data_IF_112556165696
#
_entry.id   IF_112556165696
#
_cell.length_a   1.000
_cell.length_b   1.000
_cell.length_c   1.000
_cell.angle_alpha   90.00
_cell.angle_beta   90.00
_cell.angle_gamma   90.00
#
_symmetry.space_group_name_H-M   'P 1'
#
loop_
_entity.id
_entity.type
_entity.pdbx_description
1 polymer ?
#
# COMPACT_ATOMS: atom_id res chain seq x y z
N UNK A 1 18.86 -1.85 -9.03
CA UNK A 1 19.00 -3.39 -9.75
C UNK A 1 18.14 -4.03 -9.28
N UNK A 2 17.36 -4.49 -10.68
CA UNK A 2 16.48 -5.50 -10.59
C UNK A 2 16.98 -6.93 -9.83
N UNK A 3 15.74 -7.35 -8.34
CA UNK A 3 15.74 -8.16 -7.87
C UNK A 3 14.69 -9.41 -8.07
N UNK A 4 14.74 -10.21 -7.77
CA UNK A 4 13.06 -11.58 -7.30
C UNK A 4 13.11 -11.56 -5.81
N UNK A 5 11.65 -12.03 -5.91
CA UNK A 5 10.90 -12.15 -4.95
C UNK A 5 9.94 -13.13 -5.16
N UNK A 6 9.79 -14.53 -4.16
CA UNK A 6 9.02 -15.51 -4.24
C UNK A 6 8.22 -15.33 -2.76
N UNK A 7 6.46 -15.11 -2.69
CA UNK A 7 5.75 -14.77 -1.99
C UNK A 7 4.77 -14.86 -2.63
N UNK A 8 4.15 -15.39 -1.24
CA UNK A 8 2.10 -15.94 -1.54
C UNK A 8 1.75 -16.29 -2.48
N UNK A 9 2.76 -17.09 -3.54
CA UNK A 9 2.84 -18.16 -4.63
C UNK A 9 3.18 -17.51 -5.69
N UNK A 10 3.21 -15.94 -5.58
CA UNK A 10 3.88 -15.19 -6.83
C UNK A 10 5.49 -14.99 -6.80
N UNK A 11 6.03 -14.88 -8.23
CA UNK A 11 7.20 -15.12 -8.23
C UNK A 11 7.51 -13.29 -8.84
N UNK A 12 8.15 -11.73 -8.25
CA UNK A 12 7.59 -11.24 -8.92
C UNK A 12 9.31 -10.49 -8.69
N UNK A 13 10.01 -9.64 -10.09
CA UNK A 13 10.78 -8.73 -10.24
C UNK A 13 10.70 -7.49 -9.62
N UNK A 14 11.58 -6.72 -8.94
CA UNK A 14 11.28 -5.78 -8.45
C UNK A 14 13.01 -4.81 -8.49
N UNK A 15 12.41 -3.60 -8.64
CA UNK A 15 13.43 -2.58 -8.48
C UNK A 15 13.09 -2.00 -7.29
N UNK A 16 14.65 -1.75 -6.28
CA UNK A 16 14.46 -1.06 -5.46
C UNK A 16 14.58 -0.01 -5.17
N UNK A 17 15.90 0.78 -6.07
CA UNK A 17 16.52 1.92 -6.26
C UNK A 17 15.72 3.00 -7.44
N UNK A 18 14.83 2.42 -8.32
CA UNK A 18 13.32 3.09 -8.90
C UNK A 18 12.29 2.87 -8.18
N UNK A 19 11.96 1.89 -7.82
CA UNK A 19 11.09 2.29 -6.96
C UNK A 19 10.88 3.08 -5.48
N UNK A 20 11.95 3.37 -4.75
CA UNK A 20 13.22 4.53 -4.14
C UNK A 20 12.75 5.76 -4.82
N UNK A 21 13.37 6.02 -5.93
CA UNK A 21 13.42 7.30 -6.58
C UNK A 21 12.25 8.04 -6.89
N UNK A 22 11.31 6.86 -7.17
CA UNK A 22 9.98 7.26 -7.61
C UNK A 22 8.96 7.67 -6.34
N UNK A 23 9.20 6.96 -5.14
CA UNK A 23 8.52 8.14 -3.88
C UNK A 23 9.48 9.49 -3.61
N UNK A 24 10.75 9.21 -3.43
CA UNK A 24 11.50 10.32 -3.06
C UNK A 24 10.82 12.09 -3.88
N UNK A 25 10.17 11.61 -5.26
CA UNK A 25 9.52 12.79 -6.22
C UNK A 25 8.64 12.72 -5.28
N UNK A 26 7.69 11.90 -4.48
CA UNK A 26 6.27 12.44 -3.97
C UNK A 26 6.80 13.59 -2.88
N UNK A 27 5.97 14.50 -2.75
CA UNK A 27 6.12 15.67 -2.18
C UNK A 27 4.90 15.74 -0.73
N UNK A 28 3.79 14.67 -0.98
CA UNK A 28 3.15 14.50 -0.05
C UNK A 28 2.17 13.41 -0.44
N UNK A 29 2.21 12.55 0.93
CA UNK A 29 1.56 11.01 1.15
C UNK A 29 0.16 11.02 0.10
N UNK A 30 -0.75 10.52 -0.48
CA UNK A 30 -1.99 10.67 -1.13
C UNK A 30 -3.15 10.28 0.28
N UNK A 31 -3.15 10.05 1.24
CA UNK A 31 -3.67 10.36 2.36
C UNK A 31 -4.00 11.39 3.40
N UNK A 32 -2.50 12.08 3.59
CA UNK A 32 -2.33 13.76 3.32
C UNK A 32 -2.59 14.69 2.80
N UNK A 33 -2.54 13.99 1.41
CA UNK A 33 -3.42 15.31 0.51
C UNK A 33 -4.47 15.62 -0.03
N UNK A 34 -5.10 13.83 0.21
CA UNK A 34 -6.70 13.82 0.10
C UNK A 34 -7.41 14.67 1.66
N UNK A 35 -6.46 13.94 2.86
CA UNK A 35 -6.78 14.84 4.00
C UNK A 35 -8.78 14.57 4.56
N UNK A 36 -9.68 13.48 4.00
CA UNK A 36 -10.98 13.12 4.39
C UNK A 36 -10.35 12.39 5.67
N UNK A 37 -11.51 12.47 6.54
CA UNK A 37 -12.07 11.67 7.82
C UNK A 37 -10.98 10.64 7.78
N UNK A 38 -11.74 9.62 6.63
CA UNK A 38 -10.74 8.36 6.87
C UNK A 38 -9.62 8.30 6.27
N UNK A 39 -9.37 9.19 5.36
CA UNK A 39 -7.43 9.54 5.35
C UNK A 39 -6.91 9.89 6.28
N UNK A 40 -7.57 11.04 7.29
CA UNK A 40 -6.85 11.35 8.53
C UNK A 40 -7.10 10.03 9.63
N UNK A 41 -7.98 9.08 9.79
CA UNK A 41 -7.96 8.00 10.37
C UNK A 41 -6.81 6.99 10.12
N UNK A 42 -6.47 6.45 9.09
CA UNK A 42 -5.42 5.89 8.45
C UNK A 42 -4.20 6.53 9.10
N UNK A 43 -4.23 7.35 8.43
CA UNK A 43 -2.68 8.03 9.00
C UNK A 43 -2.67 8.12 10.60
N UNK A 44 -3.40 8.24 11.41
CA UNK A 44 -3.24 8.37 12.81
C UNK A 44 -3.16 7.03 13.64
N UNK A 45 -4.22 6.05 12.32
CA UNK A 45 -3.71 4.35 12.62
C UNK A 45 -2.67 4.15 12.35
N UNK A 46 -1.83 4.06 10.98
CA UNK A 46 -1.06 3.46 10.11
C UNK A 46 -0.24 3.11 11.22
N UNK A 47 0.44 3.56 12.10
CA UNK A 47 1.94 3.46 12.24
C UNK A 47 2.04 1.97 13.44
N UNK A 48 0.41 2.08 14.12
CA UNK A 48 -0.01 1.19 14.98
C UNK A 48 -0.33 -0.77 14.34
N UNK A 49 -1.23 0.02 13.08
CA UNK A 49 -1.42 -0.84 12.03
C UNK A 49 -1.03 -1.99 11.68
N UNK A 50 0.36 -1.01 10.88
CA UNK A 50 1.18 -1.63 9.79
C UNK A 50 2.31 -2.70 10.74
N UNK A 51 1.51 -4.25 10.62
CA UNK A 51 2.78 -5.29 11.15
C UNK A 51 3.88 -5.01 10.94
N UNK A 52 4.72 -5.94 11.92
CA UNK A 52 6.21 -6.05 11.44
C UNK A 52 6.35 -6.96 9.94
N UNK A 53 5.87 -7.41 9.73
CA UNK A 53 5.47 -8.64 8.63
C UNK A 53 5.36 -7.42 7.56
N UNK A 54 4.63 -6.78 7.18
CA UNK A 54 4.32 -5.77 6.24
C UNK A 54 5.18 -4.75 6.09
N UNK A 55 5.49 -4.00 7.34
CA UNK A 55 6.71 -2.96 6.89
C UNK A 55 7.78 -3.84 5.77
N UNK A 56 8.32 -4.73 6.84
CA UNK A 56 9.51 -5.68 5.94
C UNK A 56 8.86 -6.14 4.28
N UNK A 57 8.11 -6.20 4.20
CA UNK A 57 7.48 -6.13 2.97
C UNK A 57 7.73 -5.04 1.63
N UNK A 58 7.13 -3.67 2.41
CA UNK A 58 7.57 -2.46 2.11
C UNK A 58 8.68 -2.09 2.26
N UNK A 59 9.47 -2.40 2.94
CA UNK A 59 10.92 -1.95 3.14
C UNK A 59 11.54 -3.29 1.90
N UNK A 60 11.38 -4.21 1.55
CA UNK A 60 11.87 -4.94 0.91
C UNK A 60 11.58 -4.52 -0.44
N UNK A 61 10.52 -3.89 -0.68
CA UNK A 61 10.28 -2.99 -1.81
C UNK A 61 10.73 -1.89 -1.88
N UNK A 62 11.31 -1.49 -1.17
CA UNK A 62 11.74 0.26 -1.22
C UNK A 62 10.77 1.03 -0.90
N UNK A 63 9.71 0.78 -0.49
CA UNK A 63 8.14 1.68 -0.49
C UNK A 63 8.19 1.83 0.71
N UNK A 64 7.91 3.43 1.60
CA UNK A 64 8.16 4.10 2.61
C UNK A 64 6.40 3.56 3.29
N UNK A 65 6.84 3.57 4.51
CA UNK A 65 5.43 3.01 5.31
C UNK A 65 4.44 4.22 5.09
N UNK A 66 4.50 5.02 4.73
CA UNK A 66 3.76 5.90 4.42
C UNK A 66 3.06 6.65 3.28
N UNK A 67 3.97 5.34 1.79
CA UNK A 67 3.64 5.39 0.42
C UNK A 67 2.40 4.95 -0.21
N UNK A 68 1.19 5.02 0.86
CA UNK A 68 0.08 4.80 0.25
C UNK A 68 -0.34 5.52 -0.98
N UNK A 69 -0.20 5.31 -2.18
CA UNK A 69 -0.98 5.77 -3.32
C UNK A 69 -2.66 5.90 -3.77
N UNK A 70 -3.40 5.62 -3.16
CA UNK A 70 -4.65 5.57 -2.52
C UNK A 70 -5.36 4.91 -1.07
N UNK A 71 -6.07 4.77 -0.16
CA UNK A 71 -6.67 4.29 0.65
C UNK A 71 -8.20 4.32 0.49
N UNK A 72 -8.74 3.23 1.24
CA UNK A 72 -10.35 3.33 1.66
C UNK A 72 -10.40 2.93 2.74
N UNK A 73 -11.79 3.41 2.93
CA UNK A 73 -12.60 2.66 4.20
C UNK A 73 -13.94 1.98 3.80
N UNK A 74 -14.72 0.67 3.91
CA UNK A 74 -15.91 0.62 4.32
C UNK A 74 -16.26 0.98 5.69
N UNK A 75 -17.35 1.82 5.65
CA UNK A 75 -17.34 2.58 7.03
C UNK A 75 -18.57 1.46 7.58
N UNK A 76 -18.55 1.38 9.23
CA UNK A 76 -19.37 0.75 9.55
C UNK A 76 -19.97 1.04 10.85
N UNK A 77 -20.80 0.69 11.05
CA UNK A 77 -21.35 1.06 12.26
C UNK A 77 -20.17 1.16 13.90
N UNK A 78 -19.67 -0.22 13.70
CA UNK A 78 -18.76 -0.57 15.18
C UNK A 78 -17.65 -0.87 14.62
N UNK A 79 -16.59 -0.71 15.24
CA UNK A 79 -15.26 -0.97 15.06
C UNK A 79 -15.28 -2.64 14.91
N UNK A 80 -13.90 -3.37 14.30
CA UNK A 80 -13.12 -2.38 13.71
C UNK A 80 -13.87 -2.23 12.17
N UNK A 81 -12.72 -1.05 11.49
CA UNK A 81 -13.84 -1.02 9.85
C UNK A 81 -12.78 -1.51 9.11
N UNK A 82 -13.03 -2.05 7.77
CA UNK A 82 -12.31 -2.40 6.72
C UNK A 82 -11.80 -1.31 6.04
N UNK A 83 -10.08 -1.02 6.25
CA UNK A 83 -9.54 -0.74 5.04
C UNK A 83 -9.09 -1.24 3.87
N UNK A 84 -8.40 -0.37 2.81
CA UNK A 84 -7.55 -0.91 2.02
C UNK A 84 -6.76 -0.03 1.11
N UNK A 85 -6.07 -0.78 0.01
CA UNK A 85 -5.45 0.74 -0.05
C UNK A 85 -4.31 0.42 -1.70
N UNK A 86 -3.54 0.79 -2.14
CA UNK A 86 -2.33 0.64 -3.05
C UNK A 86 -1.64 1.09 -2.57
N UNK A 87 -0.62 0.34 -3.02
CA UNK A 87 0.74 0.76 -2.88
C UNK A 87 1.90 0.32 -3.94
N UNK A 88 2.56 1.11 -4.90
CA UNK A 88 3.10 0.83 -6.46
C UNK A 88 4.73 0.54 -6.06
N UNK A 89 5.01 0.01 -6.66
CA UNK A 89 6.56 -0.24 -6.84
C UNK A 89 7.04 -0.59 -8.47
N UNK A 90 8.18 -0.93 -9.03
CA UNK A 90 8.83 -0.70 -10.10
C UNK A 90 9.57 -1.89 -10.31
N UNK A 91 8.74 -2.42 -10.95
CA UNK A 91 8.73 -3.68 -11.29
C UNK A 91 7.82 -4.89 -12.38
N UNK A 92 7.46 -6.14 -12.09
CA UNK A 92 6.50 -7.17 -12.94
C UNK A 92 6.20 -8.22 -12.13
N UNK A 93 5.09 -9.04 -12.06
CA UNK A 93 4.95 -10.04 -11.85
C UNK A 93 5.61 -10.72 -13.20
N UNK A 94 5.93 -12.30 -12.42
CA UNK A 94 6.72 -13.34 -13.62
C UNK A 94 6.30 -14.20 -13.91
N UNK A 95 5.14 -14.92 -12.33
CA UNK A 95 4.43 -15.96 -12.01
C UNK A 95 3.57 -15.70 -11.07
N UNK A 96 1.89 -16.34 -10.94
CA UNK A 96 1.33 -16.41 -9.53
C UNK A 96 0.08 -16.29 -10.82
N UNK A 97 -1.16 -16.66 -9.98
CA UNK A 97 -2.60 -16.40 -10.41
C UNK A 97 -3.14 -15.05 -10.31
N UNK A 98 -3.87 -14.42 -11.30
CA UNK A 98 -3.86 -12.95 -10.53
C UNK A 98 -5.31 -13.31 -9.72
N UNK A 99 -5.18 -11.84 -9.13
CA UNK A 99 -6.09 -11.51 -7.58
C UNK A 99 -5.83 -12.63 -6.68
N UNK A 100 -4.75 -13.69 -7.10
CA UNK A 100 -4.46 -14.47 -5.68
C UNK A 100 -3.83 -13.98 -4.91
N UNK A 101 -5.03 -13.82 -3.53
CA UNK A 101 -4.77 -13.05 -2.29
C UNK A 101 -3.53 -14.14 -1.12
N UNK A 102 -2.97 -13.17 -0.49
CA UNK A 102 -2.50 -14.19 0.41
C UNK A 102 -2.02 -13.22 1.85
N UNK A 103 -1.57 -13.66 2.69
CA UNK A 103 -1.10 -13.04 4.25
C UNK A 103 0.08 -12.80 4.86
N UNK A 104 -0.08 -11.28 5.07
CA UNK A 104 1.14 -10.88 5.28
C UNK A 104 0.67 -10.39 6.87
N UNK A 105 1.23 -10.46 8.46
CA UNK A 105 0.74 -10.34 9.33
C UNK A 105 -1.09 -10.61 9.36
N UNK A 106 -1.96 -9.37 9.27
CA UNK A 106 -3.03 -9.08 9.57
C UNK A 106 -3.87 -8.27 8.49
N UNK A 107 -2.80 -8.10 7.16
CA UNK A 107 -3.11 -7.97 5.65
C UNK A 107 -3.24 -9.18 4.73
N UNK A 108 -4.48 -8.73 3.88
CA UNK A 108 -4.89 -9.83 3.22
C UNK A 108 -4.48 -8.44 1.80
N UNK A 109 -3.31 -9.29 1.17
CA UNK A 109 -2.81 -8.44 -0.07
C UNK A 109 -2.76 -9.58 -1.31
N UNK A 110 -2.32 -8.82 -2.40
CA UNK A 110 -2.44 -9.49 -3.84
C UNK A 110 -1.62 -8.36 -4.39
N UNK A 111 -0.98 -9.24 -5.80
CA UNK A 111 0.05 -7.77 -6.57
C UNK A 111 -1.37 -8.18 -8.11
N UNK A 112 -0.87 -7.10 -8.53
CA UNK A 112 -1.69 -7.05 -9.95
C UNK A 112 -0.81 -5.96 -10.86
N UNK A 113 -0.20 -6.50 -12.02
CA UNK A 113 0.12 -5.36 -13.22
C UNK A 113 -0.59 -4.49 -13.87
N UNK A 114 0.31 -3.22 -13.74
CA UNK A 114 -0.03 -1.98 -14.55
C UNK A 114 -0.29 -0.90 -13.31
N UNK A 115 -1.31 -0.02 -13.64
CA UNK A 115 -1.67 1.18 -12.45
C UNK A 115 -3.03 1.54 -12.68
N UNK A 116 -4.02 1.52 -11.95
CA UNK A 116 -5.05 1.63 -10.96
C UNK A 116 -5.56 3.30 -11.05
N UNK A 117 -3.95 4.04 -10.61
CA UNK A 117 -4.30 5.45 -10.47
C UNK A 117 -2.80 5.82 -11.03
N UNK A 118 -3.21 7.60 -11.51
CA UNK A 118 -2.06 7.92 -12.61
C UNK A 118 -1.24 8.86 -11.66
N UNK A 119 -0.05 8.31 -11.62
CA UNK A 119 1.14 8.80 -10.35
C UNK A 119 1.93 9.13 -10.92
N UNK A 120 1.96 10.43 -11.58
CA UNK A 120 3.21 11.07 -12.44
C UNK A 120 4.37 10.33 -12.35
N UNK A 121 4.77 10.40 -10.63
CA UNK A 121 5.90 10.56 -10.16
C UNK A 121 6.66 8.92 -10.79
N UNK A 122 5.74 8.11 -11.06
CA UNK A 122 6.01 6.49 -11.76
C UNK A 122 5.77 6.22 -13.51
N UNK A 123 5.70 7.32 -13.60
CA UNK A 123 5.07 7.65 -15.35
C UNK A 123 6.62 6.94 -16.09
N UNK A 124 6.16 6.36 -16.96
CA UNK A 124 7.15 5.80 -17.88
C UNK A 124 7.97 4.22 -16.79
N UNK A 125 7.64 4.23 -15.89
CA UNK A 125 8.18 2.45 -14.95
C UNK A 125 6.99 1.70 -15.31
N UNK A 126 7.79 0.45 -16.17
CA UNK A 126 7.22 -0.76 -15.32
C UNK A 126 6.72 -0.81 -14.19
N UNK A 127 5.50 -0.83 -13.69
CA UNK A 127 4.65 -0.82 -12.04
C UNK A 127 3.78 -2.22 -12.20
N UNK A 128 4.23 -2.44 -10.67
CA UNK A 128 3.16 -3.14 -10.21
C UNK A 128 2.18 -2.90 -8.89
N UNK A 129 1.36 -3.25 -8.67
CA UNK A 129 0.37 -2.66 -7.36
C UNK A 129 0.75 -3.76 -6.06
N UNK A 130 1.34 -3.04 -5.15
CA UNK A 130 0.84 -4.09 -3.65
C UNK A 130 -0.72 -3.52 -3.71
N UNK A 131 -1.56 -4.49 -3.40
CA UNK A 131 -2.88 -4.13 -2.66
C UNK A 131 -2.93 -4.85 -1.51
N UNK A 132 -3.87 -4.04 -0.75
CA UNK A 132 -4.45 -4.56 0.73
C UNK A 132 -5.19 -4.83 1.26
N UNK A 133 -5.74 -5.25 2.24
CA UNK A 133 -7.05 -5.30 2.92
C UNK A 133 -7.00 -5.35 4.37
N UNK A 134 -6.94 -4.67 5.52
CA UNK A 134 -6.85 -5.07 6.63
C UNK A 134 -7.69 -3.85 7.84
N UNK A 135 -8.19 -4.92 8.65
CA UNK A 135 -9.05 -4.29 10.15
C UNK A 135 -8.62 -3.26 10.84
N UNK A 136 -9.16 -2.11 10.98
CA UNK A 136 -8.74 -0.43 11.73
C UNK A 136 -9.87 -0.84 13.28
N UNK A 137 -9.05 -0.41 14.37
CA UNK A 137 -9.87 -0.61 15.68
C UNK A 137 -9.71 0.64 16.20
N UNK A 138 -8.45 1.09 15.62
CA UNK A 138 -8.00 2.57 16.31
C UNK A 138 -8.83 3.82 15.32
N UNK A 139 -9.56 4.67 15.60
CA UNK A 139 -10.60 5.48 15.00
C UNK A 139 -10.85 6.70 15.97
N UNK A 140 -10.65 7.76 15.08
CA UNK A 140 -10.89 9.54 16.04
C UNK A 140 -12.17 9.23 15.36
N UNK A 141 -12.60 9.95 16.37
CA UNK A 141 -14.36 10.44 16.23
C UNK A 141 -14.17 12.05 15.64
N UNK A 142 -15.34 12.19 14.63
CA UNK A 142 -15.41 13.06 13.64
C UNK A 142 -14.96 14.38 14.27
N UNK A 143 -15.66 14.81 15.71
CA UNK A 143 -15.45 15.68 16.12
C UNK A 143 -14.15 15.95 16.73
N UNK A 144 -12.73 14.63 16.58
CA UNK A 144 -11.86 15.50 16.37
C UNK A 144 -10.93 15.58 15.79
N UNK A 145 -11.92 16.29 14.38
CA UNK A 145 -10.62 17.41 12.91
C UNK A 145 -11.11 18.57 13.57
N UNK A 146 -11.44 19.39 14.25
CA UNK A 146 -11.63 20.69 14.82
C UNK A 146 -10.28 21.08 14.84
#
# INVERSE_FOLDING_TARGET
>A
MRARLQIGGYEIEYDRDATAACYARIRVPAPEDCGCAYCRNWVAAREHVLSLEFRDLLSQLAIPTNGEIEVWETPGQALPHLYGGWYFFVGRILSGEPDRTFHVGQFTVWFTSGKSFAVPEFEGQEVCELQFVTEVSEYLPESEYD
#
